data_IF_898344040843
#
_entry.id   IF_898344040843
#
_cell.length_a   1.000
_cell.length_b   1.000
_cell.length_c   1.000
_cell.angle_alpha   90.00
_cell.angle_beta   90.00
_cell.angle_gamma   90.00
#
_symmetry.space_group_name_H-M   'P 1'
#
loop_
_entity.id
_entity.type
_entity.pdbx_description
1 polymer ?
#
# COMPACT_ATOMS: atom_id res chain seq x y z
N UNK A 1 -3.58 -28.23 -26.23
CA UNK A 1 -4.13 -28.02 -24.92
C UNK A 1 -3.54 -29.06 -23.57
N UNK A 2 -3.02 -30.23 -24.34
CA UNK A 2 -2.72 -30.88 -22.57
C UNK A 2 -2.18 -30.67 -22.07
N UNK A 3 -1.29 -29.59 -22.47
CA UNK A 3 0.05 -29.07 -21.42
C UNK A 3 0.29 -28.01 -20.72
N UNK A 4 -1.64 -27.48 -20.74
CA UNK A 4 -2.21 -25.86 -20.14
C UNK A 4 -3.18 -26.44 -19.32
N UNK A 5 -3.15 -25.53 -18.40
CA UNK A 5 -4.44 -25.84 -17.56
C UNK A 5 -5.49 -24.71 -17.03
N UNK A 6 -6.54 -24.25 -16.23
CA UNK A 6 -6.85 -23.48 -15.88
C UNK A 6 -7.73 -23.84 -14.38
N UNK A 7 -7.02 -22.95 -13.96
CA UNK A 7 -7.76 -22.97 -11.90
C UNK A 7 -8.35 -22.25 -11.69
N UNK A 8 -9.84 -23.08 -11.81
CA UNK A 8 -11.22 -22.75 -11.31
C UNK A 8 -12.08 -22.71 -9.65
N UNK A 9 -12.20 -21.66 -9.56
CA UNK A 9 -12.81 -21.70 -7.73
C UNK A 9 -13.95 -21.37 -7.87
N UNK A 10 -14.48 -21.05 -8.98
CA UNK A 10 -15.86 -20.39 -8.64
C UNK A 10 -16.38 -18.76 -8.53
N UNK A 11 -15.39 -17.95 -7.92
CA UNK A 11 -15.11 -16.84 -7.67
C UNK A 11 -15.40 -16.02 -9.18
N UNK A 12 -16.01 -14.68 -8.97
CA UNK A 12 -15.95 -13.75 -10.18
C UNK A 12 -14.86 -13.76 -11.06
N UNK A 13 -13.76 -13.59 -10.32
CA UNK A 13 -12.53 -13.64 -11.36
C UNK A 13 -12.55 -14.75 -12.01
N UNK A 14 -12.04 -16.03 -11.90
CA UNK A 14 -11.97 -17.01 -12.69
C UNK A 14 -13.37 -17.28 -12.89
N UNK A 15 -14.85 -16.78 -12.95
CA UNK A 15 -15.67 -17.33 -13.79
C UNK A 15 -15.53 -16.46 -15.20
N UNK A 16 -14.75 -14.51 -14.82
CA UNK A 16 -14.82 -14.04 -16.14
C UNK A 16 -13.80 -14.68 -17.35
N UNK A 17 -12.45 -15.27 -16.21
CA UNK A 17 -11.79 -15.72 -16.94
C UNK A 17 -12.18 -17.13 -17.77
N UNK A 18 -12.81 -17.95 -17.42
CA UNK A 18 -13.32 -19.02 -17.97
C UNK A 18 -14.06 -18.76 -19.04
N UNK A 19 -14.65 -17.61 -19.24
CA UNK A 19 -15.93 -17.13 -20.20
C UNK A 19 -14.86 -16.85 -21.61
N UNK A 20 -13.81 -15.63 -20.74
CA UNK A 20 -12.61 -15.28 -21.84
C UNK A 20 -12.11 -16.22 -22.46
N UNK A 21 -11.76 -17.53 -21.83
CA UNK A 21 -11.00 -18.55 -22.44
C UNK A 21 -11.94 -19.47 -23.46
N UNK A 22 -13.14 -19.35 -22.68
CA UNK A 22 -14.43 -19.51 -23.90
C UNK A 22 -14.13 -19.55 -25.59
N UNK A 23 -14.11 -17.70 -25.52
CA UNK A 23 -14.24 -16.67 -26.42
C UNK A 23 -12.85 -17.18 -27.05
N UNK A 24 -12.16 -16.73 -26.30
CA UNK A 24 -10.79 -17.07 -27.05
C UNK A 24 -9.94 -18.70 -27.50
N UNK A 25 -11.16 -19.45 -27.17
CA UNK A 25 -10.76 -20.89 -28.27
C UNK A 25 -11.72 -20.69 -28.96
N UNK A 26 -12.99 -20.62 -29.02
CA UNK A 26 -13.80 -20.10 -30.03
C UNK A 26 -13.30 -18.98 -31.24
N UNK A 27 -12.38 -18.29 -31.16
CA UNK A 27 -12.19 -17.66 -31.94
C UNK A 27 -10.92 -18.02 -33.14
N UNK A 28 -10.32 -19.01 -31.89
CA UNK A 28 -8.76 -19.94 -32.89
C UNK A 28 -9.59 -20.77 -33.42
N UNK A 29 -10.66 -21.75 -33.16
CA UNK A 29 -11.14 -22.81 -33.85
C UNK A 29 -12.35 -21.87 -35.69
N UNK A 30 -12.43 -20.87 -35.04
CA UNK A 30 -13.18 -19.92 -36.10
C UNK A 30 -11.81 -19.87 -37.19
N UNK A 31 -11.00 -19.26 -37.43
CA UNK A 31 -9.86 -19.14 -37.93
C UNK A 31 -9.38 -20.66 -38.29
N UNK A 32 -9.46 -21.78 -37.70
CA UNK A 32 -8.67 -22.97 -38.17
C UNK A 32 -9.73 -23.29 -39.28
N UNK A 33 -11.00 -23.17 -38.83
CA UNK A 33 -12.33 -23.96 -39.46
C UNK A 33 -13.01 -23.65 -40.93
N UNK A 34 -12.26 -22.32 -41.39
CA UNK A 34 -12.49 -21.72 -42.81
C UNK A 34 -12.86 -22.79 -43.86
N UNK A 35 -12.30 -24.15 -44.02
CA UNK A 35 -12.61 -24.72 -44.63
C UNK A 35 -13.25 -25.98 -44.21
N UNK A 36 -13.98 -26.13 -43.89
CA UNK A 36 -15.13 -27.48 -43.58
C UNK A 36 -16.28 -27.11 -43.04
N UNK A 37 -17.20 -27.28 -44.23
CA UNK A 37 -18.87 -27.22 -43.48
C UNK A 37 -18.93 -28.30 -42.97
N UNK A 38 -18.88 -28.41 -42.01
CA UNK A 38 -19.71 -29.41 -40.58
C UNK A 38 -19.41 -28.95 -39.48
N UNK A 39 -20.99 -28.42 -39.50
CA UNK A 39 -21.02 -27.65 -37.97
C UNK A 39 -22.18 -29.07 -37.22
N UNK A 40 -21.78 -29.01 -35.71
CA UNK A 40 -22.35 -29.36 -34.81
C UNK A 40 -22.15 -31.00 -34.31
N UNK A 41 -21.30 -30.54 -33.45
CA UNK A 41 -21.08 -30.97 -31.84
C UNK A 41 -20.44 -30.05 -31.14
N UNK A 42 -21.44 -30.04 -29.22
CA UNK A 42 -20.76 -28.83 -28.63
C UNK A 42 -19.44 -28.59 -28.19
N UNK A 43 -18.88 -27.30 -28.01
CA UNK A 43 -17.53 -27.38 -28.36
C UNK A 43 -17.26 -27.86 -26.64
N UNK A 44 -16.43 -29.05 -26.77
CA UNK A 44 -16.12 -29.16 -25.45
C UNK A 44 -14.72 -28.05 -24.98
N UNK A 45 -15.22 -28.29 -23.96
CA UNK A 45 -14.31 -26.84 -23.45
C UNK A 45 -12.81 -27.81 -23.32
N UNK A 46 -11.80 -26.94 -23.98
CA UNK A 46 -10.57 -28.41 -24.21
C UNK A 46 -9.73 -28.13 -23.10
N UNK A 47 -9.60 -27.42 -21.93
CA UNK A 47 -8.46 -27.08 -21.05
C UNK A 47 -8.93 -28.03 -19.80
N UNK A 48 -7.53 -28.24 -19.69
CA UNK A 48 -8.12 -29.19 -18.06
C UNK A 48 -8.21 -28.14 -17.08
N UNK A 49 -9.29 -28.24 -16.14
CA UNK A 49 -9.53 -27.23 -15.15
C UNK A 49 -9.36 -28.35 -13.62
N UNK A 50 -8.65 -27.09 -12.75
CA UNK A 50 -8.06 -27.94 -11.74
C UNK A 50 -8.51 -27.12 -10.20
N UNK A 51 -9.42 -27.62 -9.87
CA UNK A 51 -10.03 -27.09 -8.66
C UNK A 51 -9.29 -27.56 -7.20
N UNK A 52 -8.95 -26.67 -6.26
CA UNK A 52 -8.61 -26.96 -5.16
C UNK A 52 -9.56 -26.86 -4.05
N UNK A 53 -10.05 -27.99 -3.80
CA UNK A 53 -11.14 -28.08 -2.63
C UNK A 53 -10.90 -27.91 -1.08
N UNK A 54 -11.68 -26.94 -0.67
CA UNK A 54 -11.31 -26.32 0.47
C UNK A 54 -12.11 -26.61 1.52
N UNK A 55 -12.58 -27.22 2.62
CA UNK A 55 -13.23 -27.38 3.52
C UNK A 55 -14.28 -26.53 3.99
N UNK A 56 -12.87 -25.66 3.86
CA UNK A 56 -13.93 -23.50 4.60
C UNK A 56 -14.53 -23.34 4.24
N UNK A 57 -14.65 -23.69 2.51
CA UNK A 57 -15.58 -22.74 1.66
C UNK A 57 -17.35 -22.64 1.96
N UNK A 58 -17.70 -21.86 1.31
CA UNK A 58 -18.75 -21.51 1.43
C UNK A 58 -19.45 -22.58 0.74
N UNK A 59 -21.27 -23.20 1.02
CA UNK A 59 -21.55 -24.25 0.56
C UNK A 59 -22.50 -23.44 -1.09
N UNK A 60 -22.38 -22.32 -0.94
CA UNK A 60 -23.09 -21.72 -2.22
C UNK A 60 -21.97 -21.66 -3.41
N UNK A 61 -20.85 -21.05 -2.86
CA UNK A 61 -20.24 -21.71 -3.69
C UNK A 61 -19.17 -22.26 -4.27
N UNK A 62 -19.21 -23.48 -3.28
CA UNK A 62 -18.88 -24.84 -3.51
C UNK A 62 -19.99 -25.62 -5.16
N UNK A 63 -21.11 -25.17 -4.43
CA UNK A 63 -22.55 -25.68 -5.62
C UNK A 63 -22.23 -24.66 -6.74
N UNK A 64 -22.22 -23.22 -6.58
CA UNK A 64 -21.84 -22.79 -8.01
C UNK A 64 -20.84 -23.61 -9.04
N UNK A 65 -19.50 -23.59 -8.23
CA UNK A 65 -18.33 -24.38 -8.64
C UNK A 65 -18.75 -25.83 -9.91
N UNK A 66 -19.25 -26.91 -9.08
CA UNK A 66 -19.73 -27.99 -9.46
C UNK A 66 -21.17 -27.68 -10.69
N UNK A 67 -21.79 -26.84 -10.46
CA UNK A 67 -23.43 -26.11 -11.16
C UNK A 67 -22.31 -25.86 -12.53
N UNK A 68 -22.09 -24.92 -12.73
CA UNK A 68 -20.91 -24.33 -13.66
C UNK A 68 -20.27 -25.12 -14.22
N UNK A 69 -19.60 -26.37 -13.68
CA UNK A 69 -18.46 -27.41 -14.54
C UNK A 69 -19.72 -28.21 -15.17
N UNK A 70 -20.43 -28.73 -14.74
CA UNK A 70 -21.81 -29.44 -15.32
C UNK A 70 -22.00 -28.68 -16.29
N UNK A 71 -22.33 -27.45 -16.41
CA UNK A 71 -23.15 -26.48 -17.26
C UNK A 71 -22.21 -26.24 -18.61
N UNK A 72 -21.02 -26.01 -18.45
CA UNK A 72 -20.16 -26.02 -19.40
C UNK A 72 -18.98 -27.06 -20.15
N UNK A 73 -19.38 -28.25 -19.19
CA UNK A 73 -18.64 -29.46 -19.43
C UNK A 73 -16.65 -29.54 -19.66
N UNK A 74 -16.96 -28.92 -18.19
CA UNK A 74 -15.31 -28.65 -17.87
C UNK A 74 -15.05 -29.68 -17.25
N UNK A 75 -13.59 -30.28 -17.61
CA UNK A 75 -12.83 -31.70 -17.20
C UNK A 75 -11.84 -31.26 -15.51
N UNK A 76 -12.92 -31.41 -14.77
CA UNK A 76 -12.69 -30.78 -13.80
C UNK A 76 -11.60 -31.87 -12.61
N UNK A 77 -10.42 -31.50 -12.42
CA UNK A 77 -9.63 -32.33 -11.65
C UNK A 77 -9.65 -31.41 -9.95
N UNK A 78 -10.23 -32.36 -9.06
CA UNK A 78 -10.43 -32.20 -7.68
C UNK A 78 -9.40 -31.77 -7.07
N UNK A 79 -8.89 -31.17 -6.10
CA UNK A 79 -7.28 -31.71 -5.64
C UNK A 79 -7.89 -31.51 -4.27
N UNK A 80 -7.66 -32.42 -3.11
CA UNK A 80 -8.51 -32.48 -1.43
C UNK A 80 -7.23 -32.53 -0.99
N UNK A 81 -5.51 -32.38 -1.17
CA UNK A 81 -4.53 -31.78 -0.61
C UNK A 81 -4.56 -29.93 -0.26
N UNK A 82 -2.83 -29.56 0.42
CA UNK A 82 -2.95 -28.41 0.46
C UNK A 82 -2.28 -27.95 -0.78
N UNK A 83 -2.35 -26.51 -1.28
CA UNK A 83 -2.30 -26.04 -2.54
C UNK A 83 -0.60 -26.32 -3.01
N UNK A 84 0.43 -27.12 -2.59
CA UNK A 84 2.12 -27.22 -2.50
C UNK A 84 2.02 -28.43 -2.93
N UNK A 85 1.58 -29.50 -1.60
CA UNK A 85 1.45 -30.94 -2.31
C UNK A 85 0.57 -31.22 -3.30
N UNK A 86 -0.54 -30.43 -3.52
CA UNK A 86 -1.94 -31.26 -4.67
C UNK A 86 -0.96 -30.30 -5.95
N UNK A 87 -0.22 -29.62 -6.00
CA UNK A 87 0.07 -29.09 -7.24
C UNK A 87 1.50 -29.99 -7.56
N UNK A 88 2.60 -30.24 -6.47
CA UNK A 88 3.34 -30.84 -6.51
C UNK A 88 2.31 -32.57 -7.40
N UNK A 89 1.84 -33.43 -6.86
CA UNK A 89 1.58 -34.87 -7.14
C UNK A 89 0.60 -34.25 -8.34
N UNK A 90 0.35 -33.27 -8.82
CA UNK A 90 -0.43 -32.72 -10.03
C UNK A 90 0.37 -32.91 -10.97
N UNK A 91 1.41 -32.08 -11.07
CA UNK A 91 2.88 -32.00 -11.94
C UNK A 91 3.44 -32.94 -12.16
N UNK A 92 3.46 -34.03 -11.45
CA UNK A 92 4.11 -35.10 -11.07
C UNK A 92 3.28 -36.30 -12.33
N UNK A 93 2.08 -36.63 -12.20
CA UNK A 93 1.07 -37.10 -12.89
C UNK A 93 0.89 -37.20 -14.25
N UNK A 94 0.37 -35.43 -14.82
CA UNK A 94 0.21 -35.20 -15.72
C UNK A 94 0.90 -33.95 -15.71
N UNK A 95 2.03 -33.62 -16.22
CA UNK A 95 3.08 -32.73 -16.26
C UNK A 95 2.26 -31.26 -17.18
N UNK A 96 1.91 -29.90 -16.66
CA UNK A 96 1.27 -28.83 -16.97
C UNK A 96 2.49 -27.34 -16.86
N UNK A 97 2.86 -27.34 -18.43
CA UNK A 97 3.49 -25.93 -18.32
C UNK A 97 2.96 -24.71 -17.86
N UNK A 98 1.69 -24.60 -18.17
CA UNK A 98 1.29 -23.09 -17.88
C UNK A 98 0.14 -23.39 -17.68
N UNK A 99 -0.53 -22.22 -16.70
CA UNK A 99 -1.63 -22.08 -15.74
C UNK A 99 -2.48 -21.03 -16.11
N UNK A 100 -3.59 -21.43 -16.39
CA UNK A 100 -4.39 -19.89 -16.19
C UNK A 100 -4.77 -19.34 -15.12
N UNK A 101 -4.69 -18.32 -14.36
CA UNK A 101 -5.34 -17.87 -13.02
C UNK A 101 -6.26 -16.63 -13.16
N UNK A 102 -7.28 -16.69 -12.22
CA UNK A 102 -8.06 -15.66 -12.46
C UNK A 102 -7.67 -14.49 -11.22
N UNK A 103 -6.47 -13.81 -11.42
CA UNK A 103 -5.50 -12.98 -10.10
C UNK A 103 -5.41 -11.69 -11.04
N UNK A 104 -6.32 -10.93 -10.45
CA UNK A 104 -5.80 -9.32 -10.44
C UNK A 104 -4.96 -9.03 -9.94
N UNK A 105 -4.33 -7.65 -10.16
CA UNK A 105 -3.11 -6.38 -9.73
C UNK A 105 -3.60 -6.21 -8.03
N UNK A 106 -4.46 -6.58 -7.72
CA UNK A 106 -5.43 -5.75 -6.62
C UNK A 106 -5.44 -7.12 -5.22
N UNK A 107 -5.06 -8.12 -5.89
CA UNK A 107 -4.84 -9.50 -4.75
C UNK A 107 -3.35 -9.53 -3.98
N UNK A 108 -3.76 -9.74 -2.96
CA UNK A 108 -2.52 -9.80 -1.91
C UNK A 108 -1.52 -11.10 -2.43
N UNK A 109 -1.38 -11.76 -3.47
CA UNK A 109 -0.86 -12.71 -4.04
C UNK A 109 -0.26 -12.10 -5.38
N UNK A 110 -0.91 -11.15 -5.96
CA UNK A 110 -0.20 -10.60 -7.50
C UNK A 110 0.95 -9.85 -7.22
N UNK A 111 1.21 -9.10 -5.71
CA UNK A 111 2.27 -8.29 -5.82
C UNK A 111 3.93 -9.12 -6.46
N UNK A 112 4.12 -7.97 -8.05
CA UNK A 112 5.50 -8.64 -8.41
C UNK A 112 5.02 -9.99 -9.55
N UNK A 113 3.89 -10.25 -10.03
CA UNK A 113 3.30 -10.93 -11.20
C UNK A 113 3.12 -10.40 -12.28
N UNK A 114 3.03 -10.89 -13.52
CA UNK A 114 3.12 -10.26 -14.92
C UNK A 114 2.03 -10.75 -15.07
N UNK A 115 1.50 -10.28 -16.52
CA UNK A 115 0.74 -11.47 -17.43
C UNK A 115 1.04 -13.19 -17.79
N UNK A 116 2.69 -13.27 -17.67
CA UNK A 116 3.48 -14.51 -17.52
C UNK A 116 4.29 -14.26 -16.53
N UNK A 117 3.85 -14.95 -15.36
CA UNK A 117 5.23 -15.60 -14.63
C UNK A 117 5.58 -16.53 -14.09
N UNK A 118 7.31 -17.23 -14.29
CA UNK A 118 7.48 -18.35 -13.39
C UNK A 118 6.49 -18.36 -11.95
N UNK A 119 6.04 -19.46 -11.59
CA UNK A 119 5.82 -19.91 -10.13
C UNK A 119 7.07 -19.67 -9.22
N UNK A 120 6.67 -19.25 -8.09
CA UNK A 120 7.44 -18.51 -6.76
C UNK A 120 8.57 -19.84 -6.25
N UNK A 121 10.02 -19.24 -6.05
CA UNK A 121 10.75 -19.75 -5.13
C UNK A 121 10.21 -20.91 -4.70
N UNK A 122 10.65 -22.33 -4.64
CA UNK A 122 10.41 -23.21 -3.50
C UNK A 122 8.42 -23.67 -4.09
N UNK A 123 8.36 -23.38 -4.70
CA UNK A 123 6.56 -23.83 -5.68
C UNK A 123 7.15 -25.13 -6.75
N UNK A 124 6.47 -26.18 -7.05
CA UNK A 124 6.52 -26.16 -8.59
C UNK A 124 6.49 -25.81 -9.93
N UNK A 125 7.33 -26.25 -10.81
CA UNK A 125 7.64 -24.96 -11.30
C UNK A 125 6.51 -24.85 -12.76
N UNK A 126 6.04 -23.95 -12.71
CA UNK A 126 5.06 -23.68 -14.06
C UNK A 126 4.92 -22.40 -14.14
N UNK A 127 4.35 -22.06 -15.64
CA UNK A 127 3.94 -20.87 -15.86
C UNK A 127 2.70 -20.53 -15.10
N UNK A 128 2.43 -18.97 -14.56
CA UNK A 128 1.31 -18.52 -14.29
C UNK A 128 1.22 -18.01 -15.57
N UNK A 129 -0.25 -17.80 -16.22
CA UNK A 129 -0.97 -16.98 -16.70
C UNK A 129 -2.25 -15.84 -16.86
N UNK A 130 -2.05 -15.01 -16.83
CA UNK A 130 -3.14 -14.10 -16.06
C UNK A 130 -3.38 -13.04 -16.52
N UNK A 131 -4.47 -13.15 -17.64
CA UNK A 131 -5.15 -12.79 -18.30
C UNK A 131 -5.83 -11.63 -18.50
N UNK A 132 -6.26 -11.37 -17.14
CA UNK A 132 -7.30 -9.99 -16.20
C UNK A 132 -6.42 -9.38 -15.47
N UNK A 133 -5.09 -9.78 -15.36
CA UNK A 133 -4.34 -9.20 -14.79
C UNK A 133 -4.91 -7.80 -14.70
N UNK A 134 -4.33 -7.10 -15.58
CA UNK A 134 -5.07 -5.90 -15.20
C UNK A 134 -5.98 -5.17 -15.15
N UNK A 135 -7.14 -6.11 -14.72
CA UNK A 135 -8.62 -5.31 -14.89
C UNK A 135 -8.76 -5.25 -13.26
N UNK A 136 -9.93 -3.99 -13.09
CA UNK A 136 -10.33 -3.44 -12.16
C UNK A 136 -11.38 -4.59 -11.58
N UNK A 137 -11.92 -4.40 -10.97
CA UNK A 137 -12.99 -4.82 -9.63
C UNK A 137 -13.97 -4.47 -10.52
N UNK A 138 -14.37 -3.09 -11.44
CA UNK A 138 -15.44 -2.82 -11.94
C UNK A 138 -15.48 -3.34 -13.36
N UNK A 139 -14.18 -3.87 -13.93
CA UNK A 139 -14.25 -4.12 -15.04
C UNK A 139 -15.00 -5.83 -14.90
N UNK A 140 -14.30 -6.28 -13.98
CA UNK A 140 -15.17 -7.98 -13.51
C UNK A 140 -16.59 -7.35 -14.03
N UNK A 141 -17.30 -6.53 -13.26
CA UNK A 141 -18.57 -6.56 -12.56
C UNK A 141 -19.52 -6.14 -14.19
N UNK A 142 -18.95 -5.20 -15.01
CA UNK A 142 -19.41 -5.03 -15.83
C UNK A 142 -19.04 -5.84 -17.15
N UNK A 143 -17.97 -6.87 -16.88
CA UNK A 143 -18.19 -8.10 -18.22
C UNK A 143 -19.39 -9.12 -17.77
N UNK A 144 -19.24 -9.33 -15.99
CA UNK A 144 -20.52 -10.51 -15.61
C UNK A 144 -21.89 -9.93 -16.03
N UNK A 145 -22.19 -8.79 -15.60
CA UNK A 145 -23.52 -8.20 -16.21
C UNK A 145 -23.44 -7.78 -17.31
N UNK A 146 -23.08 -7.25 -18.36
CA UNK A 146 -22.89 -6.99 -19.52
C UNK A 146 -23.17 -8.31 -20.57
N UNK A 147 -22.25 -9.16 -19.80
CA UNK A 147 -22.25 -10.73 -20.52
C UNK A 147 -23.24 -11.55 -20.18
N UNK A 148 -24.52 -11.25 -19.44
CA UNK A 148 -25.39 -11.81 -18.46
C UNK A 148 -24.64 -12.89 -17.68
N UNK A 149 -23.29 -13.29 -17.55
CA UNK A 149 -22.59 -14.38 -16.99
C UNK A 149 -23.43 -14.61 -15.91
N UNK A 150 -23.49 -15.60 -15.62
CA UNK A 150 -24.21 -16.48 -14.07
C UNK A 150 -22.96 -15.92 -12.82
N UNK A 151 -23.24 -15.72 -11.71
CA UNK A 151 -22.14 -15.94 -10.88
C UNK A 151 -22.82 -16.06 -9.25
N UNK A 152 -21.77 -16.47 -8.47
CA UNK A 152 -22.32 -16.97 -6.89
C UNK A 152 -23.21 -15.71 -6.47
N UNK A 153 -24.15 -16.58 -5.95
CA UNK A 153 -25.36 -15.61 -5.06
C UNK A 153 -24.91 -14.80 -3.80
N UNK A 154 -23.88 -15.48 -3.45
CA UNK A 154 -23.38 -14.67 -2.21
C UNK A 154 -23.04 -13.15 -2.57
N UNK A 155 -22.44 -13.16 -3.57
CA UNK A 155 -22.47 -11.57 -4.53
C UNK A 155 -23.52 -10.87 -4.51
N UNK A 156 -24.58 -11.19 -4.42
CA UNK A 156 -25.71 -10.51 -4.39
C UNK A 156 -26.47 -10.16 -2.89
N UNK A 157 -25.41 -10.58 -1.83
CA UNK A 157 -25.71 -10.85 -0.45
C UNK A 157 -24.52 -9.83 -0.08
N UNK A 158 -23.84 -8.92 -0.83
CA UNK A 158 -23.17 -7.83 -0.33
C UNK A 158 -21.38 -8.57 0.18
N UNK A 159 -21.31 -10.07 -0.35
CA UNK A 159 -20.39 -10.19 -0.01
C UNK A 159 -19.48 -10.02 -1.47
N UNK A 160 -18.45 -9.63 -0.81
CA UNK A 160 -17.38 -8.04 -2.22
C UNK A 160 -16.12 -9.36 -2.61
N UNK A 161 -15.73 -10.24 -1.82
CA UNK A 161 -14.25 -11.14 -1.57
C UNK A 161 -14.91 -12.64 -0.99
N UNK A 162 -15.19 -13.54 -1.82
CA UNK A 162 -15.32 -15.04 -0.94
C UNK A 162 -13.91 -15.74 -0.80
N UNK A 163 -13.92 -16.19 0.14
CA UNK A 163 -12.45 -16.98 1.05
C UNK A 163 -13.14 -17.92 1.86
N UNK A 164 -13.20 -18.12 3.04
CA UNK A 164 -13.44 -18.97 4.13
C UNK A 164 -14.38 -18.59 4.64
N UNK A 165 -15.25 -19.64 4.95
CA UNK A 165 -16.49 -18.87 6.34
C UNK A 165 -16.09 -18.59 7.47
N UNK A 166 -14.24 -18.66 7.66
CA UNK A 166 -14.24 -18.52 8.85
C UNK A 166 -13.66 -17.22 8.89
N UNK A 167 -13.32 -16.12 7.62
CA UNK A 167 -12.88 -15.21 7.40
C UNK A 167 -13.37 -13.68 6.50
N UNK A 168 -14.86 -14.71 6.19
CA UNK A 168 -15.67 -13.88 5.12
C UNK A 168 -16.88 -13.48 5.87
N UNK A 169 -17.23 -11.96 5.83
CA UNK A 169 -18.19 -11.61 6.26
C UNK A 169 -18.91 -10.58 4.95
N UNK A 170 -20.74 -10.23 5.03
CA UNK A 170 -20.54 -9.26 3.84
C UNK A 170 -19.94 -8.05 3.96
N UNK A 171 -19.59 -7.12 3.20
CA UNK A 171 -18.97 -5.89 3.09
C UNK A 171 -19.96 -4.85 3.62
N UNK A 172 -19.58 -4.39 4.80
CA UNK A 172 -19.83 -3.47 5.80
C UNK A 172 -20.75 -1.99 4.97
N UNK A 173 -19.76 -1.50 3.81
CA UNK A 173 -20.27 -0.42 2.94
C UNK A 173 -21.53 -0.64 1.97
N UNK A 174 -21.81 -1.96 2.11
CA UNK A 174 -23.35 -1.98 1.18
C UNK A 174 -24.43 -2.65 1.97
N UNK A 175 -24.16 -2.28 3.86
CA UNK A 175 -24.89 -2.30 4.56
C UNK A 175 -26.31 -1.42 4.25
N UNK A 176 -27.91 -1.90 4.35
CA UNK A 176 -28.97 -1.06 3.99
C UNK A 176 -29.29 -0.73 5.20
N UNK A 177 -29.53 0.53 5.87
CA UNK A 177 -30.04 0.58 7.14
C UNK A 177 -31.26 0.47 7.25
N UNK A 178 -31.28 -0.53 8.22
CA UNK A 178 -33.38 -0.47 8.45
C UNK A 178 -33.46 0.11 10.14
N UNK A 179 -34.03 1.30 9.79
CA UNK A 179 -34.82 1.73 11.80
C UNK A 179 -35.82 0.90 12.48
N UNK A 180 -35.79 -0.78 12.04
CA UNK A 180 -36.26 -1.88 12.63
C UNK A 180 -35.53 -2.62 12.78
N UNK A 181 -35.09 -3.68 13.91
CA UNK A 181 -34.37 -4.49 14.11
C UNK A 181 -34.46 -6.15 14.04
N UNK A 182 -34.21 -5.83 12.40
CA UNK A 182 -35.01 -6.91 11.77
C UNK A 182 -32.82 -7.21 10.69
N UNK A 183 -32.84 -8.40 10.24
CA UNK A 183 -31.89 -9.09 9.86
C UNK A 183 -31.30 -8.01 8.81
N UNK A 184 -29.90 -7.44 8.81
CA UNK A 184 -29.06 -6.89 7.82
C UNK A 184 -29.03 -7.34 6.57
N UNK A 185 -30.14 -5.95 5.63
CA UNK A 185 -29.85 -6.28 4.60
C UNK A 185 -28.48 -6.10 3.64
N UNK A 186 -27.86 -6.03 2.81
CA UNK A 186 -26.93 -5.88 1.84
C UNK A 186 -27.32 -5.49 0.32
N UNK A 187 -26.90 -4.24 0.36
CA UNK A 187 -26.66 -3.96 -1.51
C UNK A 187 -25.85 -5.54 -2.19
N UNK A 188 -26.21 -5.61 -3.77
CA UNK A 188 -25.15 -6.55 -4.21
C UNK A 188 -23.71 -5.69 -4.83
N UNK A 189 -22.85 -7.09 -4.56
CA UNK A 189 -21.19 -6.85 -4.68
C UNK A 189 -20.84 -5.46 -5.76
N UNK A 190 -21.91 -6.01 -6.93
CA UNK A 190 -21.24 -4.83 -8.07
C UNK A 190 -21.67 -3.55 -7.80
N UNK A 191 -22.15 -3.15 -6.84
CA UNK A 191 -22.69 -1.95 -5.49
C UNK A 191 -21.84 -1.32 -5.07
N UNK A 192 -20.81 -1.91 -5.02
CA UNK A 192 -19.43 -1.69 -4.27
C UNK A 192 -18.94 -0.37 -4.86
N UNK A 193 -18.99 0.81 -4.43
CA UNK A 193 -18.34 2.71 -5.25
C UNK A 193 -17.04 2.41 -4.91
N UNK A 194 -15.88 2.05 -4.19
CA UNK A 194 -14.90 1.86 -4.28
C UNK A 194 -14.26 0.35 -4.05
N UNK A 195 -14.02 -0.20 -5.17
CA UNK A 195 -13.42 -1.49 -5.46
C UNK A 195 -11.72 -2.30 -4.41
N UNK A 196 -10.91 -0.87 -3.84
CA UNK A 196 -9.75 -0.96 -3.49
C UNK A 196 -10.86 -1.78 -1.70
N UNK A 197 -11.50 -1.26 -1.30
CA UNK A 197 -12.36 -1.89 -0.64
C UNK A 197 -13.12 -3.27 -0.66
N UNK A 198 -12.62 -4.23 -1.46
CA UNK A 198 -13.13 -5.14 -2.26
C UNK A 198 -13.18 -6.48 -0.56
N UNK A 199 -11.94 -6.50 0.01
CA UNK A 199 -12.03 -6.92 0.91
C UNK A 199 -12.08 -6.96 2.43
N UNK A 200 -13.09 -5.61 2.61
CA UNK A 200 -13.25 -4.91 3.96
C UNK A 200 -14.00 -5.64 4.66
N UNK A 201 -14.47 -6.55 3.93
CA UNK A 201 -15.43 -7.94 4.36
C UNK A 201 -14.49 -9.34 5.43
N UNK A 202 -13.21 -8.86 5.28
CA UNK A 202 -12.59 -9.80 5.67
C UNK A 202 -12.10 -9.77 7.25
N UNK A 203 -12.31 -10.23 8.07
CA UNK A 203 -11.49 -10.31 9.66
C UNK A 203 -9.90 -10.35 9.31
N UNK A 204 -9.46 -9.25 10.33
CA UNK A 204 -8.55 -9.05 10.46
C UNK A 204 -7.98 -10.44 11.24
N UNK A 205 -7.24 -11.27 11.18
CA UNK A 205 -6.64 -12.09 12.14
C UNK A 205 -5.65 -10.97 13.03
N UNK A 206 -5.69 -10.62 13.80
CA UNK A 206 -5.15 -10.15 14.96
C UNK A 206 -4.11 -10.68 15.02
N UNK A 207 -2.80 -10.11 13.85
CA UNK A 207 -1.28 -10.62 13.78
C UNK A 207 -0.30 -9.67 15.28
N UNK A 208 -0.88 -10.05 16.15
CA UNK A 208 -0.43 -9.67 17.04
C UNK A 208 0.67 -10.97 17.74
N UNK A 209 1.82 -11.26 16.48
CA UNK A 209 3.07 -11.42 17.13
C UNK A 209 3.81 -11.21 18.37
N UNK A 210 3.29 -11.17 19.41
CA UNK A 210 3.84 -11.34 20.58
C UNK A 210 5.57 -11.22 20.29
N UNK A 211 6.53 -10.16 20.65
CA UNK A 211 7.82 -11.02 20.90
C UNK A 211 7.57 -11.87 22.42
N UNK A 212 8.22 -12.97 22.43
CA UNK A 212 8.18 -13.60 23.25
C UNK A 212 9.44 -13.15 23.95
N UNK A 213 9.56 -11.73 24.59
CA UNK A 213 10.57 -11.36 26.05
C UNK A 213 10.05 -12.40 26.73
N UNK A 214 11.06 -13.15 26.93
CA UNK A 214 10.96 -14.18 28.09
C UNK A 214 11.27 -12.84 29.44
N UNK A 215 9.93 -12.99 30.37
CA UNK A 215 10.19 -12.28 31.43
C UNK A 215 11.10 -13.10 32.88
N UNK A 216 12.29 -12.60 33.13
CA UNK A 216 12.85 -13.06 34.23
C UNK A 216 11.84 -12.63 35.60
N UNK A 217 11.04 -13.47 36.13
CA UNK A 217 10.57 -13.11 37.62
C UNK A 217 11.43 -12.51 38.46
N UNK A 218 11.39 -11.44 39.08
CA UNK A 218 11.66 -10.66 39.99
C UNK A 218 10.55 -10.20 40.91
N UNK A 219 10.65 -10.82 41.84
CA UNK A 219 9.67 -10.35 43.41
C UNK A 219 10.20 -9.12 43.82
N UNK A 220 9.16 -7.91 44.05
CA UNK A 220 10.00 -6.67 44.84
C UNK A 220 8.23 -5.65 44.18
N UNK A 221 7.52 -5.21 45.56
CA UNK A 221 6.57 -4.24 45.50
C UNK A 221 7.32 -2.81 45.27
N UNK A 222 6.30 -2.33 44.21
CA UNK A 222 5.55 -0.88 44.44
C UNK A 222 5.07 -0.30 43.44
N UNK A 223 4.43 0.17 43.07
CA UNK A 223 3.43 1.21 42.23
C UNK A 223 3.90 1.76 41.23
N UNK A 224 3.95 1.47 39.97
CA UNK A 224 4.54 2.27 39.00
C UNK A 224 3.60 1.68 37.53
N UNK A 225 3.01 2.33 37.05
CA UNK A 225 2.74 2.86 35.90
C UNK A 225 3.43 2.52 34.56
N UNK A 226 3.08 1.77 33.44
CA UNK A 226 4.27 1.46 33.38
C UNK A 226 4.28 2.10 32.08
N UNK A 227 5.22 3.43 32.02
CA UNK A 227 5.27 4.45 30.84
C UNK A 227 6.14 3.34 29.58
N UNK A 228 5.24 2.99 28.46
CA UNK A 228 5.55 2.66 26.82
C UNK A 228 6.70 3.46 26.41
N UNK A 229 8.13 3.52 27.07
CA UNK A 229 9.48 4.52 26.47
C UNK A 229 9.62 4.23 25.04
N UNK A 230 8.85 3.64 24.30
CA UNK A 230 9.23 3.38 23.02
C UNK A 230 9.49 4.73 22.01
N UNK A 231 10.56 5.68 21.92
CA UNK A 231 11.16 6.51 21.20
C UNK A 231 10.86 6.26 19.84
N UNK A 232 9.41 6.61 19.00
CA UNK A 232 8.95 6.19 17.95
C UNK A 232 10.32 7.43 16.59
N UNK A 233 10.72 6.51 15.74
CA UNK A 233 11.02 7.34 14.80
C UNK A 233 11.14 7.72 13.32
N UNK A 234 10.88 8.32 13.05
CA UNK A 234 10.61 8.97 11.68
C UNK A 234 11.76 9.76 10.91
N UNK A 235 11.77 9.01 9.54
CA UNK A 235 12.61 9.51 8.26
C UNK A 235 12.15 10.37 7.11
N UNK A 236 12.96 11.31 6.73
CA UNK A 236 12.24 12.72 6.00
C UNK A 236 13.43 12.87 4.57
N UNK A 237 12.73 12.21 3.21
CA UNK A 237 13.18 12.51 2.30
C UNK A 237 12.58 13.52 1.41
N UNK A 238 13.52 14.37 1.21
CA UNK A 238 13.41 15.05 0.26
C UNK A 238 13.70 14.82 -1.27
N UNK A 239 12.77 14.90 -1.79
CA UNK A 239 13.31 14.44 -3.47
C UNK A 239 13.16 15.98 -4.73
N UNK A 240 14.23 16.63 -5.24
CA UNK A 240 14.46 17.88 -6.00
C UNK A 240 15.87 17.79 -6.15
N UNK A 241 16.12 17.93 -7.60
CA UNK A 241 17.29 18.18 -8.43
C UNK A 241 17.94 19.90 -7.84
N UNK A 242 16.53 20.93 -7.61
CA UNK A 242 16.84 22.41 -7.46
C UNK A 242 17.21 22.43 -5.99
N UNK A 243 16.54 21.36 -5.30
CA UNK A 243 17.39 21.88 -3.65
C UNK A 243 18.93 21.06 -3.62
N UNK A 244 19.19 20.09 -4.61
CA UNK A 244 20.49 19.85 -4.60
C UNK A 244 21.50 20.58 -5.28
N UNK A 245 21.18 21.60 -6.27
CA UNK A 245 22.18 22.15 -7.13
C UNK A 245 22.44 23.60 -6.23
N UNK A 246 20.85 23.88 -4.75
CA UNK A 246 20.62 24.85 -4.36
C UNK A 246 20.04 26.06 -4.99
N UNK A 247 19.55 25.80 -5.95
CA UNK A 247 18.73 26.45 -6.55
C UNK A 247 17.58 27.49 -5.75
N UNK A 248 16.99 26.43 -4.89
CA UNK A 248 15.58 26.47 -4.29
C UNK A 248 16.67 25.94 -2.48
N UNK A 249 15.97 26.71 -1.43
CA UNK A 249 16.19 26.45 -0.48
C UNK A 249 15.55 25.31 0.42
N UNK A 250 15.51 24.16 0.90
CA UNK A 250 14.48 23.22 1.64
C UNK A 250 13.75 23.52 3.08
N UNK A 251 12.59 24.23 2.74
CA UNK A 251 11.79 24.73 3.70
C UNK A 251 10.79 23.70 4.49
N UNK A 252 10.28 22.76 3.70
CA UNK A 252 9.71 21.18 3.97
C UNK A 252 10.11 20.91 5.03
N UNK A 253 11.43 20.27 4.63
CA UNK A 253 12.40 19.33 5.37
C UNK A 253 12.34 20.21 7.32
N UNK A 254 12.75 20.87 7.51
CA UNK A 254 13.22 21.71 8.78
C UNK A 254 11.83 22.10 9.45
N UNK A 255 10.61 22.00 8.28
CA UNK A 255 9.49 22.79 8.63
C UNK A 255 8.27 21.42 9.24
N UNK A 256 8.76 20.51 8.72
CA UNK A 256 8.24 18.84 9.41
C UNK A 256 9.22 18.26 10.14
N UNK A 257 10.06 18.57 10.35
CA UNK A 257 11.36 17.93 12.05
C UNK A 257 10.20 18.56 12.61
N UNK A 258 9.99 20.06 12.78
CA UNK A 258 9.43 20.83 14.09
C UNK A 258 8.08 19.73 14.26
N UNK A 259 7.00 19.75 13.11
CA UNK A 259 5.57 18.87 13.61
C UNK A 259 5.99 17.81 14.24
N UNK A 260 6.66 16.64 13.09
CA UNK A 260 6.99 15.53 13.93
C UNK A 260 7.49 15.65 15.41
N UNK A 261 8.55 16.35 15.60
CA UNK A 261 8.70 16.41 17.24
C UNK A 261 7.47 16.97 18.11
N UNK A 262 6.87 17.84 17.88
CA UNK A 262 5.40 18.70 18.32
C UNK A 262 4.36 17.10 18.16
N UNK A 263 4.66 16.00 18.00
CA UNK A 263 3.66 14.84 18.41
C UNK A 263 4.49 13.55 18.77
N UNK A 264 5.84 14.14 19.60
CA UNK A 264 7.08 13.26 20.27
C UNK A 264 7.40 12.19 19.12
N UNK A 265 7.77 12.20 18.34
CA UNK A 265 8.24 11.75 17.00
C UNK A 265 10.10 11.84 17.02
N UNK A 266 10.91 10.94 17.31
CA UNK A 266 12.29 11.24 16.74
C UNK A 266 13.06 11.30 15.27
N UNK A 267 12.93 12.85 14.84
CA UNK A 267 13.38 12.60 13.30
C UNK A 267 15.20 11.88 13.20
N UNK A 268 15.25 10.94 12.81
CA UNK A 268 16.08 10.21 13.05
C UNK A 268 17.64 10.42 11.78
N UNK A 269 16.72 10.64 10.83
CA UNK A 269 17.42 10.40 9.35
C UNK A 269 16.23 11.79 8.68
N UNK A 270 17.15 12.60 7.97
CA UNK A 270 16.98 13.61 6.81
C UNK A 270 17.78 13.72 5.42
N UNK A 271 17.51 13.03 4.42
CA UNK A 271 18.31 13.59 3.68
C UNK A 271 17.34 14.07 2.43
N UNK A 272 18.43 14.67 1.07
CA UNK A 272 17.53 15.03 -0.17
C UNK A 272 18.26 14.32 -1.05
N UNK A 273 17.29 13.58 -1.85
CA UNK A 273 17.82 12.92 -3.22
C UNK A 273 17.96 13.91 -4.54
N UNK A 274 18.14 13.72 -5.17
CA UNK A 274 18.45 13.78 -6.48
C UNK A 274 16.59 13.13 -7.48
N UNK A 275 16.21 13.46 -8.17
CA UNK A 275 14.57 13.22 -8.75
C UNK A 275 15.10 11.71 -9.56
N UNK A 276 15.67 10.91 -9.50
CA UNK A 276 15.85 9.46 -9.81
C UNK A 276 15.55 8.31 -9.17
N UNK A 277 14.84 7.70 -9.89
CA UNK A 277 14.05 6.06 -9.39
C UNK A 277 14.93 5.35 -8.59
N UNK A 278 15.62 5.70 -8.99
CA UNK A 278 16.96 3.98 -8.10
C UNK A 278 17.26 4.83 -6.80
N UNK A 279 18.10 6.74 -6.91
CA UNK A 279 18.34 7.24 -5.58
C UNK A 279 17.40 7.08 -4.75
N UNK A 280 16.32 7.27 -5.25
CA UNK A 280 14.85 7.37 -4.02
C UNK A 280 14.47 5.73 -3.54
N UNK A 281 14.78 4.77 -4.64
CA UNK A 281 14.64 3.40 -4.04
C UNK A 281 15.99 3.19 -2.68
N UNK A 282 16.90 3.47 -3.44
CA UNK A 282 17.96 3.51 -1.95
C UNK A 282 18.05 3.93 -0.90
N UNK A 283 17.40 5.42 -1.06
CA UNK A 283 16.94 5.99 0.18
C UNK A 283 15.53 5.12 1.04
N UNK A 284 14.55 5.17 0.19
CA UNK A 284 13.51 4.38 0.99
C UNK A 284 14.04 3.02 1.49
N UNK A 285 14.71 2.34 0.86
CA UNK A 285 14.85 0.73 1.09
C UNK A 285 15.45 0.77 2.11
N UNK A 286 16.50 1.62 2.48
CA UNK A 286 17.51 1.62 4.03
C UNK A 286 16.29 2.48 5.34
N UNK A 287 15.90 3.30 5.32
CA UNK A 287 14.59 3.53 5.81
C UNK A 287 13.57 2.73 5.83
N UNK A 288 13.01 2.27 5.62
CA UNK A 288 11.76 1.56 5.85
C UNK A 288 11.67 0.38 6.82
N UNK A 289 13.14 -0.55 7.03
CA UNK A 289 13.03 -1.28 8.41
C UNK A 289 13.62 -0.56 9.78
N UNK A 290 14.16 0.35 9.40
CA UNK A 290 14.71 1.12 10.95
C UNK A 290 14.03 2.02 11.06
N UNK A 291 12.99 3.01 10.45
CA UNK A 291 12.14 3.86 10.99
C UNK A 291 10.44 3.20 11.28
N UNK A 292 9.85 3.70 12.07
CA UNK A 292 8.29 3.60 12.21
C UNK A 292 7.90 4.22 10.87
N UNK A 293 7.91 5.33 10.80
CA UNK A 293 7.68 6.27 9.36
C UNK A 293 8.70 6.61 8.62
N UNK A 294 8.68 6.66 7.30
CA UNK A 294 8.90 7.43 6.36
C UNK A 294 7.94 8.43 5.93
N UNK A 295 8.79 9.87 5.57
CA UNK A 295 7.82 10.72 4.97
C UNK A 295 8.90 11.35 3.87
N UNK A 296 8.33 11.38 2.46
CA UNK A 296 8.82 11.91 0.98
C UNK A 296 7.49 13.19 0.75
N UNK A 297 8.62 13.94 0.03
CA UNK A 297 8.33 15.16 -0.52
C UNK A 297 8.94 15.69 -1.65
N UNK A 298 8.61 16.34 -2.62
CA UNK A 298 8.65 16.64 -3.73
C UNK A 298 9.01 15.50 -4.67
N UNK A 299 9.01 16.00 -6.07
CA UNK A 299 8.85 14.42 -7.29
C UNK A 299 7.37 14.15 -7.21
N UNK A 300 6.63 14.32 -7.08
CA UNK A 300 4.90 14.38 -6.68
C UNK A 300 4.40 15.30 -7.71
N UNK A 301 3.96 14.73 -8.65
CA UNK A 301 2.88 15.54 -9.59
C UNK A 301 2.26 14.90 -11.04
N UNK A 302 1.93 15.78 -11.88
CA UNK A 302 1.76 15.37 -13.24
C UNK A 302 3.04 15.30 -14.20
N UNK A 303 3.70 15.99 -14.06
CA UNK A 303 5.17 15.97 -14.86
C UNK A 303 5.89 14.42 -14.80
N UNK A 304 5.96 13.82 -16.31
CA UNK A 304 6.87 12.39 -16.71
C UNK A 304 7.83 12.61 -15.26
N UNK A 305 8.43 13.39 -14.83
CA UNK A 305 9.38 13.61 -14.32
C UNK A 305 9.21 13.19 -12.94
N UNK A 306 8.18 13.02 -12.51
CA UNK A 306 7.86 12.86 -10.83
C UNK A 306 8.08 11.55 -10.50
N UNK A 307 9.04 10.81 -10.33
CA UNK A 307 9.21 9.55 -10.03
C UNK A 307 8.96 9.20 -8.63
N UNK A 308 9.14 9.54 -7.11
CA UNK A 308 8.85 9.61 -6.21
C UNK A 308 8.27 8.37 -5.91
N UNK A 309 6.86 8.34 -6.73
CA UNK A 309 6.42 7.37 -6.20
C UNK A 309 6.42 6.05 -6.65
N UNK A 310 7.20 6.00 -8.05
CA UNK A 310 7.89 5.21 -8.72
C UNK A 310 8.96 4.63 -7.78
N UNK A 311 9.50 5.65 -7.39
CA UNK A 311 11.06 4.98 -6.04
C UNK A 311 10.22 4.21 -5.34
N UNK A 312 9.05 4.84 -4.70
CA UNK A 312 8.57 4.00 -3.39
C UNK A 312 7.92 2.67 -3.86
N UNK A 313 7.78 2.35 -5.03
CA UNK A 313 7.06 1.31 -5.75
C UNK A 313 8.35 0.37 -5.58
N UNK A 314 9.39 0.69 -6.33
CA UNK A 314 10.63 0.24 -6.40
C UNK A 314 11.49 -0.37 -5.16
N UNK A 315 10.92 0.60 -4.09
CA UNK A 315 11.63 -0.03 -2.65
C UNK A 315 11.33 -1.09 -2.02
N UNK A 316 9.46 -1.39 -1.93
CA UNK A 316 8.71 -2.31 -2.53
C UNK A 316 8.61 -3.41 -2.75
N UNK A 317 9.58 -3.19 -3.93
CA UNK A 317 9.28 -4.38 -5.06
C UNK A 317 8.07 -4.53 -5.48
N UNK A 318 7.05 -3.90 -5.91
CA UNK A 318 5.99 -3.92 -6.30
C UNK A 318 5.66 -2.91 -8.03
N UNK A 319 5.16 -2.84 -8.97
CA UNK A 319 4.94 -2.36 -10.14
C UNK A 319 4.27 -1.48 -9.76
N UNK A 320 3.87 -0.26 -10.37
CA UNK A 320 3.51 0.67 -10.33
C UNK A 320 2.02 0.07 -11.20
N UNK A 321 0.66 0.49 -11.21
CA UNK A 321 -0.53 0.22 -11.48
C UNK A 321 -1.61 1.67 -11.40
N UNK A 322 -2.36 1.72 -12.98
CA UNK A 322 -3.33 2.53 -12.72
C UNK A 322 -4.53 2.27 -12.10
N UNK A 323 -4.99 3.23 -10.79
CA UNK A 323 -5.81 3.38 -10.21
C UNK A 323 -6.98 4.07 -10.70
N UNK A 324 -8.52 3.23 -11.03
CA UNK A 324 -8.87 3.62 -11.50
C UNK A 324 -9.92 4.46 -11.02
N UNK A 325 -10.23 4.30 -9.33
CA UNK A 325 -11.19 5.25 -8.98
C UNK A 325 -10.36 6.56 -8.69
N UNK A 326 -8.74 6.61 -8.47
CA UNK A 326 -8.30 7.98 -8.08
C UNK A 326 -7.87 8.52 -9.56
N UNK A 327 -8.03 7.63 -11.03
CA UNK A 327 -8.00 8.27 -12.28
C UNK A 327 -9.35 8.98 -12.51
N UNK A 328 -10.80 8.47 -12.27
CA UNK A 328 -11.95 8.50 -12.20
C UNK A 328 -11.88 10.58 -11.53
N UNK A 329 -11.39 10.38 -9.98
CA UNK A 329 -11.32 11.42 -9.45
C UNK A 329 -11.04 12.33 -9.70
N UNK A 330 -9.33 12.35 -10.53
CA UNK A 330 -8.69 13.40 -11.07
C UNK A 330 -9.49 13.99 -12.27
N UNK A 331 -9.78 13.00 -13.50
CA UNK A 331 -10.43 13.61 -14.29
C UNK A 331 -11.63 14.83 -13.67
N UNK A 332 -12.18 14.08 -12.96
CA UNK A 332 -13.29 15.19 -12.26
C UNK A 332 -12.65 16.69 -11.56
N UNK A 333 -11.85 16.53 -11.37
CA UNK A 333 -11.02 17.55 -10.41
C UNK A 333 -10.34 17.95 -11.25
N UNK A 334 -9.73 17.30 -12.70
CA UNK A 334 -8.61 18.74 -13.11
C UNK A 334 -9.19 18.80 -14.90
N UNK A 335 -10.32 18.33 -15.31
CA UNK A 335 -10.91 18.82 -16.43
C UNK A 335 -11.04 17.91 -17.27
N UNK A 336 -11.81 17.61 -18.49
CA UNK A 336 -11.47 16.62 -19.52
C UNK A 336 -10.41 16.70 -20.40
N UNK A 337 -9.55 17.83 -20.17
CA UNK A 337 -7.92 18.61 -20.96
C UNK A 337 -7.12 17.82 -20.95
N UNK A 338 -6.97 16.62 -20.35
CA UNK A 338 -5.67 16.05 -20.38
C UNK A 338 -5.31 14.90 -21.53
N UNK A 339 -4.14 15.88 -21.47
CA UNK A 339 -3.80 15.36 -22.63
C UNK A 339 -2.63 14.06 -22.57
N UNK A 340 -3.14 12.33 -23.09
CA UNK A 340 -3.21 11.39 -23.24
C UNK A 340 -3.85 10.56 -22.61
N UNK A 341 -4.09 9.06 -23.11
CA UNK A 341 -4.77 7.57 -22.65
C UNK A 341 -5.07 7.96 -21.00
N UNK A 342 -3.80 7.98 -20.50
CA UNK A 342 -3.46 7.64 -18.87
C UNK A 342 -3.07 8.99 -18.41
N UNK A 343 -3.56 9.66 -17.01
CA UNK A 343 -2.91 10.02 -15.69
C UNK A 343 -2.06 9.05 -15.19
N UNK A 344 -0.60 9.62 -15.10
CA UNK A 344 0.35 9.20 -14.91
C UNK A 344 0.59 9.61 -13.47
N UNK A 345 -0.06 10.91 -12.59
CA UNK A 345 -0.17 10.81 -11.11
C UNK A 345 -1.67 9.55 -10.47
N UNK A 346 -2.54 8.94 -11.35
CA UNK A 346 -2.68 7.44 -11.14
C UNK A 346 -2.18 6.42 -11.05
N UNK A 347 -1.01 6.37 -11.05
CA UNK A 347 -0.01 5.13 -11.47
C UNK A 347 0.65 4.95 -9.82
N UNK A 348 0.02 4.20 -9.44
CA UNK A 348 0.15 3.62 -7.65
C UNK A 348 1.26 2.84 -7.36
N UNK A 349 1.86 2.39 -6.24
CA UNK A 349 2.12 1.31 -5.73
C UNK A 349 1.58 -0.09 -5.80
N UNK A 350 1.48 -1.01 -6.42
CA UNK A 350 0.42 -1.98 -6.32
C UNK A 350 0.10 -2.58 -5.19
N UNK A 351 -1.02 -2.83 -4.53
CA UNK A 351 -1.47 -3.53 -3.33
C UNK A 351 -0.87 -3.04 -1.99
N UNK A 352 -0.07 -1.79 -2.18
CA UNK A 352 0.34 -1.32 -1.14
C UNK A 352 -0.49 0.05 -0.62
N UNK A 353 -0.71 0.82 -1.18
CA UNK A 353 -1.51 1.90 -1.12
C UNK A 353 -2.24 2.24 -0.40
N UNK A 354 -2.95 2.86 0.02
CA UNK A 354 -3.81 3.77 0.71
C UNK A 354 -3.80 5.06 0.34
N UNK A 355 -4.94 5.36 -0.14
CA UNK A 355 -5.15 6.55 -0.45
C UNK A 355 -6.24 7.82 0.51
N UNK A 356 -5.56 8.28 1.05
CA UNK A 356 -6.49 8.88 3.00
C UNK A 356 -6.57 10.58 2.04
N UNK A 357 -8.21 9.75 2.35
CA UNK A 357 -8.96 11.10 1.53
C UNK A 357 -9.55 11.69 2.81
N UNK A 358 -9.54 13.45 2.37
CA UNK A 358 -9.39 14.09 3.36
C UNK A 358 -10.73 15.87 2.64
N UNK A 359 -11.70 16.69 3.14
CA UNK A 359 -12.25 17.04 2.27
C UNK A 359 -11.57 18.32 2.42
N UNK A 360 -10.68 19.20 2.83
CA UNK A 360 -9.99 19.96 2.81
C UNK A 360 -9.35 19.69 1.69
N UNK A 361 -8.47 18.54 1.09
CA UNK A 361 -7.43 18.04 0.62
C UNK A 361 -8.12 18.50 -1.11
N UNK A 362 -7.08 18.80 -1.98
CA UNK A 362 -7.55 18.65 -3.27
C UNK A 362 -7.35 17.30 -4.15
N UNK A 363 -6.30 16.37 -3.46
CA UNK A 363 -5.81 15.70 -3.79
C UNK A 363 -6.02 14.08 -2.70
N UNK A 364 -6.21 12.80 -2.38
CA UNK A 364 -6.17 12.31 -1.41
C UNK A 364 -4.22 12.21 -0.87
N UNK A 365 -4.12 12.00 0.54
CA UNK A 365 -2.45 11.74 1.02
C UNK A 365 -2.49 10.17 0.28
N UNK A 366 -1.11 9.67 -0.09
CA UNK A 366 -0.59 8.88 -0.51
C UNK A 366 -0.14 7.79 0.45
N UNK A 367 -0.50 7.19 1.14
CA UNK A 367 0.13 6.02 1.67
C UNK A 367 1.00 4.70 1.49
N UNK A 368 1.94 4.35 1.47
CA UNK A 368 2.67 2.93 1.13
C UNK A 368 2.81 2.02 2.13
N UNK A 369 2.46 1.50 2.84
CA UNK A 369 3.04 0.85 4.08
C UNK A 369 2.86 1.87 5.16
N UNK A 370 4.70 2.52 5.49
CA UNK A 370 4.98 2.89 6.54
C UNK A 370 5.59 4.04 5.70
N UNK A 371 5.38 4.41 4.60
CA UNK A 371 5.80 5.43 3.85
C UNK A 371 4.70 6.73 3.66
N UNK A 372 4.53 7.76 3.82
CA UNK A 372 3.79 8.77 3.71
C UNK A 372 4.41 9.60 2.25
N UNK A 373 3.78 9.82 1.46
CA UNK A 373 4.14 10.60 0.24
C UNK A 373 3.35 12.31 0.23
N UNK A 374 3.95 13.00 0.89
CA UNK A 374 3.76 14.56 0.47
C UNK A 374 3.97 15.39 -0.69
N UNK A 375 2.81 15.67 -1.20
CA UNK A 375 2.81 16.76 -2.24
C UNK A 375 2.59 17.82 -1.80
N UNK A 376 2.79 18.67 -1.23
CA UNK A 376 2.89 20.01 -0.46
C UNK A 376 4.57 20.57 -1.60
N UNK A 377 4.17 21.80 -2.12
CA UNK A 377 5.39 22.46 -2.03
C UNK A 377 5.75 23.01 -1.92
N UNK A 378 4.79 24.34 -0.97
CA UNK A 378 5.28 25.29 -0.10
C UNK A 378 4.57 24.63 1.91
N UNK A 379 5.31 25.91 2.31
CA UNK A 379 4.93 25.45 3.74
C UNK A 379 3.63 25.58 4.32
N UNK A 380 2.57 26.27 3.90
CA UNK A 380 1.48 26.37 4.40
C UNK A 380 0.48 25.22 3.38
N UNK A 381 1.33 24.94 2.42
CA UNK A 381 0.38 23.05 1.82
C UNK A 381 0.57 21.75 2.50
N UNK A 382 2.01 22.24 3.14
CA UNK A 382 2.54 20.85 4.08
C UNK A 382 1.79 21.15 5.46
N UNK A 383 1.49 22.37 5.90
CA UNK A 383 0.52 22.59 7.13
C UNK A 383 -1.00 22.35 7.08
N UNK A 384 -1.55 22.68 5.63
CA UNK A 384 -2.60 22.00 5.54
C UNK A 384 -2.91 20.56 5.13
N UNK A 385 -1.52 19.59 4.98
CA UNK A 385 -1.46 18.36 4.49
C UNK A 385 -1.34 17.51 6.10
N UNK A 386 -0.66 18.36 6.67
CA UNK A 386 -0.07 17.89 7.89
C UNK A 386 -1.57 17.44 8.85
N UNK A 387 -1.65 19.22 9.08
CA UNK A 387 -3.97 19.26 9.98
C UNK A 387 -4.39 17.71 9.54
N UNK A 388 -5.09 17.86 8.72
CA UNK A 388 -5.65 17.09 7.26
C UNK A 388 -5.13 15.36 8.03
N UNK A 389 -3.66 15.10 8.14
CA UNK A 389 -3.21 13.43 8.03
C UNK A 389 -3.59 13.54 10.03
N UNK A 390 -3.41 14.12 10.48
CA UNK A 390 -3.76 14.49 11.98
C UNK A 390 -5.10 14.34 12.13
N UNK A 391 -5.80 14.95 11.38
CA UNK A 391 -7.46 14.51 11.98
C UNK A 391 -7.61 12.91 11.67
N UNK A 392 -7.23 12.59 9.96
CA UNK A 392 -7.50 11.42 10.30
C UNK A 392 -7.05 10.11 10.86
N UNK A 393 -5.64 10.55 11.48
CA UNK A 393 -4.71 9.48 12.73
C UNK A 393 -6.49 8.90 13.51
N UNK A 394 -7.32 10.33 14.06
CA UNK A 394 -8.17 9.79 15.07
C UNK A 394 -8.92 8.74 15.16
N UNK A 395 -9.24 8.56 13.61
CA UNK A 395 -10.05 6.78 13.41
C UNK A 395 -9.28 6.03 12.84
N UNK A 396 -8.49 5.76 12.75
CA UNK A 396 -7.01 4.91 11.75
C UNK A 396 -5.87 4.50 12.66
N UNK A 397 -5.44 5.42 13.85
CA UNK A 397 -4.10 5.08 14.27
C UNK A 397 -3.14 4.85 13.40
N UNK A 398 -2.78 6.17 12.33
CA UNK A 398 -1.87 5.92 11.68
C UNK A 398 -0.74 6.55 12.26
N UNK A 399 -0.28 7.57 13.00
CA UNK A 399 0.49 7.93 13.32
C UNK A 399 0.29 8.38 15.46
N UNK A 400 0.91 7.38 16.20
CA UNK A 400 0.56 7.53 17.63
C UNK A 400 1.17 9.11 17.88
N UNK A 401 0.08 9.65 18.82
CA UNK A 401 0.69 10.96 19.56
C UNK A 401 1.04 11.03 20.69
N UNK A 402 2.35 11.30 20.81
CA UNK A 402 3.07 11.18 22.17
C UNK A 402 3.59 12.46 22.66
N UNK A 403 3.91 13.00 23.99
CA UNK A 403 4.06 14.16 24.67
C UNK A 403 5.32 14.37 23.72
N UNK A 404 5.02 16.10 23.22
CA UNK A 404 6.04 17.03 23.17
C UNK A 404 7.18 17.08 23.57
N UNK A 405 8.22 17.21 21.99
CA UNK A 405 9.63 17.24 22.59
C UNK A 405 9.49 19.11 22.43
N UNK A 406 10.23 19.41 23.83
CA UNK A 406 10.33 20.23 24.48
C UNK A 406 11.62 21.21 23.86
N UNK A 407 11.66 22.18 23.31
CA UNK A 407 13.09 22.91 23.40
C UNK A 407 12.94 24.06 23.74
N UNK A 408 14.33 24.31 24.49
CA UNK A 408 14.51 26.01 24.99
C UNK A 408 16.13 26.43 24.65
N UNK A 409 16.07 27.37 24.00
CA UNK A 409 17.45 28.29 23.78
C UNK A 409 17.77 29.30 24.72
N UNK A 410 18.93 29.11 24.73
CA UNK A 410 19.74 30.04 26.18
C UNK A 410 20.94 30.86 24.96
N UNK A 411 21.13 31.82 24.83
CA UNK A 411 22.28 32.86 24.50
C UNK A 411 22.89 33.09 25.30
N UNK A 412 24.07 33.18 24.78
CA UNK A 412 25.41 33.58 25.82
C UNK A 412 26.44 33.90 24.98
N UNK A 413 27.47 35.09 25.69
CA UNK A 413 28.31 35.84 25.56
C UNK A 413 29.59 34.84 26.07
N UNK A 414 29.44 33.77 26.99
CA UNK A 414 30.65 32.67 27.29
C UNK A 414 30.58 32.22 25.74
N UNK A 415 32.14 31.85 25.83
CA UNK A 415 33.28 30.66 24.32
C UNK A 415 32.63 29.67 25.25
N UNK A 416 32.61 28.74 23.94
CA UNK A 416 32.43 27.40 23.95
C UNK A 416 33.36 26.54 25.36
N UNK A 417 34.38 26.97 25.70
CA UNK A 417 35.87 26.23 26.17
C UNK A 417 34.95 26.29 27.29
N UNK A 418 34.06 27.83 27.88
CA UNK A 418 33.56 27.86 29.10
C UNK A 418 32.62 27.83 29.54
N UNK A 419 31.27 27.14 28.81
CA UNK A 419 30.50 26.48 28.68
C UNK A 419 30.54 24.94 28.95
N UNK A 420 31.76 24.40 28.18
CA UNK A 420 31.84 23.07 27.92
C UNK A 420 31.38 21.91 29.47
N UNK A 421 32.42 22.67 30.10
CA UNK A 421 32.34 21.85 31.49
C UNK A 421 30.35 21.60 32.21
N UNK A 422 30.27 23.07 32.18
CA UNK A 422 28.82 23.25 32.81
C UNK A 422 27.63 22.09 31.82
N UNK A 423 28.02 21.91 30.94
CA UNK A 423 27.18 21.44 29.51
C UNK A 423 27.30 20.15 29.59
N UNK A 424 28.57 19.50 29.96
CA UNK A 424 28.64 18.54 30.56
C UNK A 424 28.41 17.77 31.73
N UNK A 425 28.32 18.50 32.43
CA UNK A 425 27.57 18.18 33.71
C UNK A 425 25.93 18.33 33.96
N UNK A 426 25.18 19.13 33.00
CA UNK A 426 23.93 18.91 32.83
C UNK A 426 23.51 17.33 31.50
N UNK A 427 24.44 16.86 30.95
CA UNK A 427 24.07 16.01 30.05
C UNK A 427 24.36 14.76 31.12
N UNK A 428 25.35 14.73 31.72
CA UNK A 428 25.44 13.12 32.63
C UNK A 428 24.15 13.21 33.85
N UNK A 429 23.61 14.34 34.16
CA UNK A 429 22.53 14.52 35.11
C UNK A 429 21.09 14.05 34.73
N UNK A 430 21.27 14.85 33.33
CA UNK A 430 19.96 14.58 32.27
C UNK A 430 20.27 13.76 30.80
N UNK A 431 20.02 12.33 31.08
CA UNK A 431 20.60 12.33 29.86
C UNK A 431 19.07 11.62 28.65
N UNK A 432 18.15 12.28 29.36
CA UNK A 432 16.74 12.20 28.25
C UNK A 432 16.51 13.83 27.82
N UNK A 433 17.64 14.47 27.81
CA UNK A 433 17.87 15.84 26.92
C UNK A 433 19.12 15.95 26.72
N UNK A 434 18.78 16.34 25.23
CA UNK A 434 19.64 16.08 24.21
C UNK A 434 19.97 17.72 24.12
N UNK A 435 21.46 18.10 24.50
CA UNK A 435 21.91 19.14 24.43
C UNK A 435 22.78 19.38 23.48
N UNK A 436 22.55 20.71 22.57
CA UNK A 436 23.81 21.11 21.21
C UNK A 436 23.80 22.70 21.36
N UNK A 437 25.15 22.70 21.18
CA UNK A 437 26.04 23.78 20.51
C UNK A 437 26.35 24.74 19.22
N UNK A 438 26.21 25.74 19.10
CA UNK A 438 26.27 26.49 17.91
C UNK A 438 26.66 27.54 18.22
N UNK A 439 27.33 28.34 17.43
CA UNK A 439 27.61 30.13 17.08
C UNK A 439 26.77 30.57 16.06
N UNK A 440 26.33 31.81 16.39
CA UNK A 440 25.94 32.34 15.23
C UNK A 440 27.07 33.03 14.72
N UNK A 441 27.74 33.61 14.88
CA UNK A 441 29.22 34.10 13.78
C UNK A 441 30.19 34.17 14.25
N UNK A 442 31.50 33.47 13.71
CA UNK A 442 32.44 33.80 13.90
C UNK A 442 32.97 35.25 12.78
N UNK A 443 32.83 36.07 12.20
CA UNK A 443 33.14 37.46 11.05
C UNK A 443 32.19 38.04 12.18
N UNK A 444 32.62 38.96 12.45
CA UNK A 444 32.31 40.36 12.90
C UNK A 444 32.27 41.06 11.61
N UNK A 445 30.65 41.60 11.03
CA UNK A 445 31.31 41.91 9.66
C UNK A 445 31.22 43.58 10.39
N UNK A 446 32.27 43.23 9.16
CA UNK A 446 33.75 44.68 9.25
C UNK A 446 32.94 46.02 8.75
N UNK A 447 31.62 46.27 8.52
CA UNK A 447 30.89 47.21 7.58
C UNK A 447 29.65 47.39 9.01
N UNK A 448 30.28 48.44 10.04
CA UNK A 448 29.71 49.91 10.04
C UNK A 448 30.21 50.63 11.05
N UNK A 449 31.12 51.64 11.67
CA UNK A 449 30.86 52.65 12.06
C UNK A 449 31.08 52.19 14.26
N UNK A 450 32.09 52.76 14.46
CA UNK A 450 32.67 53.12 15.62
C UNK A 450 31.51 53.01 17.06
N UNK A 451 31.96 52.07 17.97
CA UNK A 451 32.27 51.76 18.72
C UNK A 451 30.64 50.37 19.58
N UNK A 452 30.88 49.72 18.65
CA UNK A 452 30.34 48.10 19.65
C UNK A 452 30.99 47.37 18.61
N UNK A 453 31.90 46.67 19.47
CA UNK A 453 32.47 45.01 19.52
C UNK A 453 31.01 44.25 19.56
N UNK A 454 30.86 43.69 18.12
CA UNK A 454 29.93 42.51 18.54
C UNK A 454 30.44 41.15 18.92
N UNK A 455 30.33 41.01 20.07
CA UNK A 455 30.91 39.42 20.56
C UNK A 455 30.38 38.35 19.97
N UNK A 456 30.81 37.13 19.64
CA UNK A 456 30.39 36.01 19.60
C UNK A 456 29.56 35.38 20.39
N UNK A 457 28.26 35.38 20.10
CA UNK A 457 26.94 34.48 20.68
C UNK A 457 27.19 33.55 19.96
N UNK A 458 27.09 32.59 21.39
CA UNK A 458 26.97 31.19 21.45
C UNK A 458 25.49 30.79 21.86
N UNK A 459 24.67 29.68 21.16
CA UNK A 459 23.88 29.32 21.32
C UNK A 459 23.59 27.78 22.03
N UNK A 460 22.94 27.55 22.53
CA UNK A 460 22.99 26.18 22.99
C UNK A 460 21.26 25.94 22.99
N UNK A 461 20.75 24.78 22.61
CA UNK A 461 19.77 23.95 22.59
C UNK A 461 19.66 22.96 23.65
N UNK A 462 18.42 22.87 24.19
CA UNK A 462 18.29 21.82 25.33
C UNK A 462 16.78 21.09 24.65
N UNK A 463 16.86 20.03 24.22
CA UNK A 463 15.43 19.37 23.88
C UNK A 463 15.39 18.10 24.66
N UNK A 464 14.53 17.98 25.15
CA UNK A 464 13.72 16.61 26.10
C UNK A 464 12.42 16.67 25.96
N UNK A 465 11.89 15.44 26.68
CA UNK A 465 10.28 15.29 26.39
C UNK A 465 9.65 15.89 27.88
#
# INVERSE_FOLDING_TARGET
FDEVAFSFNGGKDSTVLLHLLRAGYASVEAREHVSSEHVCSKPKHPIRTIYFENPGAFPEINAFTYETAKTYGLQMEIIQLDFKSGLEALLKEKPVKATFLGTRIGDPNAVGQEQFSPSSAGWPPFMRVNPILDWSYRDVWAFLLACKVPYCKLYDQGYTSIGSIHDTVPNGLLCIENSSGSKEKFRPAYLLADGRLERAGRMKRSSFRARDTKVAVSNGTDDIVPYDNSTLAASIIGVGDEILQGAVEDQLGPSLCRKLHSIGWAVTYRAVVPNDIDAIFEAVEQRIQVSDMVFIFGGVGAIHSDVSVAGVAKAFGVRLASDEEFEEYLRHFVGEDCPGDHNEMARLPEGITELLQHDELPVPLIKCRNVIVLSATTVPELDLQWDCLLELQKDKDLLPVKPPYVSKYLRTTFSEVEIAEPLSKIDAEFPDVSIGCYRESRIASHVKMLNQQIQPTVVVTFVGK
#
